data_IF_190927385609
#
_entry.id   IF_190927385609
#
_cell.length_a   1.000
_cell.length_b   1.000
_cell.length_c   1.000
_cell.angle_alpha   90.00
_cell.angle_beta   90.00
_cell.angle_gamma   90.00
#
_symmetry.space_group_name_H-M   'P 1'
#
loop_
_entity.id
_entity.type
_entity.pdbx_description
1 polymer ?
#
# COMPACT_ATOMS: atom_id res chain seq x y z
N UNK A 1 21.74 1.29 6.36
CA UNK A 1 23.41 1.00 5.81
C UNK A 1 22.93 2.02 5.05
N UNK A 2 24.75 3.02 5.65
CA UNK A 2 25.42 3.98 5.02
C UNK A 2 25.42 4.59 3.63
N UNK A 3 25.50 3.50 2.42
CA UNK A 3 25.88 3.95 1.35
C UNK A 3 24.47 4.18 0.84
N UNK A 4 23.47 2.15 0.88
CA UNK A 4 22.64 2.14 -0.09
C UNK A 4 20.87 3.41 0.84
N UNK A 5 21.17 3.02 1.51
CA UNK A 5 20.45 4.20 2.41
C UNK A 5 20.32 5.31 2.10
N UNK A 6 21.76 6.12 2.19
CA UNK A 6 22.30 7.32 2.32
C UNK A 6 21.87 7.76 0.75
N UNK A 7 21.93 7.36 -0.34
CA UNK A 7 21.73 7.20 -2.04
C UNK A 7 20.17 7.66 -1.91
N UNK A 8 19.31 6.84 -1.75
CA UNK A 8 17.65 6.48 -1.30
C UNK A 8 17.58 7.95 -1.01
N UNK A 9 17.91 8.43 0.57
CA UNK A 9 17.37 9.03 1.35
C UNK A 9 17.68 10.56 0.13
N UNK A 10 19.13 10.81 -0.06
CA UNK A 10 19.44 11.99 -1.10
C UNK A 10 18.43 12.03 -2.11
N UNK A 11 18.18 11.23 -2.71
CA UNK A 11 17.65 11.17 -4.14
C UNK A 11 15.92 11.57 -3.76
N UNK A 12 15.50 10.97 -2.69
CA UNK A 12 14.29 11.56 -2.18
C UNK A 12 14.25 13.27 -2.00
N UNK A 13 15.13 13.73 -0.83
CA UNK A 13 16.09 14.70 -0.65
C UNK A 13 15.90 15.85 -1.82
N UNK A 14 16.12 15.39 -2.89
CA UNK A 14 16.97 15.84 -4.59
C UNK A 14 15.46 16.04 -5.18
N UNK A 15 14.55 15.73 -5.01
CA UNK A 15 13.24 15.71 -5.71
C UNK A 15 12.21 15.85 -4.92
N UNK A 16 12.23 16.39 -3.40
CA UNK A 16 11.55 17.12 -2.34
C UNK A 16 11.45 18.74 -2.83
N UNK A 17 13.27 18.89 -3.20
CA UNK A 17 13.44 20.64 -3.98
C UNK A 17 12.37 21.17 -5.08
N UNK A 18 12.23 19.82 -5.46
CA UNK A 18 10.93 20.23 -7.06
C UNK A 18 9.76 20.44 -6.51
N UNK A 19 9.11 19.78 -5.59
CA UNK A 19 7.69 20.39 -5.16
C UNK A 19 7.43 20.70 -3.53
N UNK A 20 8.27 21.88 -3.46
CA UNK A 20 8.33 22.67 -2.31
C UNK A 20 6.92 22.92 -1.40
N UNK A 21 5.71 22.35 -1.92
CA UNK A 21 4.33 22.46 -1.37
C UNK A 21 3.92 21.21 -1.00
N UNK A 22 4.81 20.49 -0.81
CA UNK A 22 4.59 19.22 0.01
C UNK A 22 6.00 19.19 0.89
N UNK A 23 5.40 18.83 2.03
CA UNK A 23 6.13 18.75 3.56
C UNK A 23 7.15 17.13 3.47
N UNK A 24 8.74 17.14 3.55
CA UNK A 24 9.42 15.81 3.20
C UNK A 24 9.92 15.87 4.82
N UNK A 25 9.62 14.99 5.02
CA UNK A 25 9.96 14.13 6.38
C UNK A 25 11.42 12.82 5.79
N UNK A 26 12.20 12.60 7.08
CA UNK A 26 12.82 11.78 6.84
C UNK A 26 12.38 10.71 8.43
N UNK A 27 12.27 9.84 8.55
CA UNK A 27 12.35 8.81 9.63
C UNK A 27 13.14 7.29 9.71
N UNK A 28 13.92 6.74 10.69
CA UNK A 28 14.33 5.54 10.82
C UNK A 28 13.47 4.89 10.70
N UNK A 29 13.61 3.60 10.22
CA UNK A 29 12.63 2.26 10.14
C UNK A 29 12.09 2.14 11.23
N UNK A 30 12.89 1.92 13.04
CA UNK A 30 13.12 1.29 13.98
C UNK A 30 11.88 2.45 14.62
N UNK A 31 11.99 3.77 14.38
CA UNK A 31 11.02 4.26 14.80
C UNK A 31 9.82 4.54 13.97
N UNK A 32 9.73 4.74 12.71
CA UNK A 32 8.51 4.25 11.59
C UNK A 32 7.67 3.44 12.55
N UNK A 33 8.38 2.20 12.31
CA UNK A 33 7.22 1.02 12.79
C UNK A 33 6.83 1.70 14.69
N UNK A 34 7.52 1.44 15.45
CA UNK A 34 7.25 2.36 16.84
C UNK A 34 5.83 3.49 16.30
N UNK A 35 6.03 4.26 15.84
CA UNK A 35 4.98 5.32 15.49
C UNK A 35 3.96 4.75 14.77
N UNK A 36 3.83 3.96 14.03
CA UNK A 36 2.61 3.48 13.37
C UNK A 36 2.23 1.92 14.15
N UNK A 37 2.17 1.98 15.19
CA UNK A 37 1.76 1.64 16.27
C UNK A 37 0.99 2.59 16.95
N UNK A 38 1.72 3.89 17.84
CA UNK A 38 0.96 4.25 19.01
C UNK A 38 0.23 5.67 18.36
N UNK A 39 0.91 5.99 17.09
CA UNK A 39 0.08 7.24 16.81
C UNK A 39 -0.12 6.94 14.86
N UNK A 40 -0.70 6.14 14.34
CA UNK A 40 -1.16 5.75 12.57
C UNK A 40 -0.96 7.28 11.94
N UNK A 41 -1.74 8.15 12.17
CA UNK A 41 -2.77 9.38 11.89
C UNK A 41 -2.12 10.40 11.75
N UNK A 42 -0.72 10.36 11.82
CA UNK A 42 0.58 11.59 11.70
C UNK A 42 1.10 10.89 10.80
N UNK A 43 1.01 9.79 9.57
CA UNK A 43 1.57 9.89 8.53
C UNK A 43 0.62 9.48 7.35
N UNK A 44 0.97 10.67 6.20
CA UNK A 44 0.11 10.48 5.12
C UNK A 44 0.48 9.98 3.83
N UNK A 45 1.72 10.31 3.02
CA UNK A 45 2.41 9.52 2.24
C UNK A 45 3.98 8.81 2.32
N UNK A 46 4.40 7.63 2.42
CA UNK A 46 5.03 7.05 2.89
C UNK A 46 6.43 6.42 1.24
N UNK A 47 7.22 6.61 1.89
CA UNK A 47 8.38 6.79 0.01
C UNK A 47 9.48 5.57 1.01
N UNK A 48 9.58 4.62 0.39
CA UNK A 48 10.42 3.55 1.19
C UNK A 48 10.85 2.71 0.75
N UNK A 49 12.58 1.77 0.68
CA UNK A 49 12.87 1.25 -0.08
C UNK A 49 11.99 -0.65 0.30
N UNK A 50 12.33 -1.22 -0.83
CA UNK A 50 11.73 -2.47 -1.14
C UNK A 50 11.61 -3.47 0.10
N UNK A 51 12.70 -3.85 0.92
CA UNK A 51 12.51 -4.61 2.17
C UNK A 51 11.98 -3.71 3.46
N UNK A 52 12.05 -2.64 3.23
CA UNK A 52 11.43 -1.95 4.72
C UNK A 52 9.98 -1.06 4.14
N UNK A 53 9.88 -1.05 2.77
CA UNK A 53 7.91 -1.10 2.51
C UNK A 53 7.42 -2.31 2.61
N UNK A 54 8.21 -3.61 2.55
CA UNK A 54 7.28 -4.96 2.54
C UNK A 54 6.94 -5.30 4.32
N UNK A 55 7.83 -4.88 5.01
CA UNK A 55 7.76 -4.21 6.35
C UNK A 55 6.42 -3.57 7.25
N UNK A 56 6.48 -2.08 6.59
CA UNK A 56 5.67 -1.26 6.68
C UNK A 56 4.63 -1.91 6.35
N UNK A 57 4.10 -2.18 5.19
CA UNK A 57 3.03 -2.95 4.49
C UNK A 57 2.32 -3.85 5.32
N UNK A 58 2.80 -4.89 5.88
CA UNK A 58 2.34 -5.43 6.78
C UNK A 58 1.93 -5.09 8.04
N UNK A 59 3.05 -4.29 8.71
CA UNK A 59 2.25 -3.56 9.97
C UNK A 59 0.84 -3.16 9.78
N UNK A 60 1.19 -1.88 8.63
CA UNK A 60 -0.09 -0.85 8.40
C UNK A 60 -1.88 -1.90 7.72
N UNK A 61 -1.22 -3.49 7.42
CA UNK A 61 -2.30 -3.99 6.89
C UNK A 61 -2.91 -4.88 8.00
N UNK A 62 -2.04 -5.03 9.16
CA UNK A 62 -2.74 -4.92 10.55
C UNK A 62 -3.18 -4.39 11.23
N UNK A 63 -3.22 -2.70 11.46
CA UNK A 63 -3.53 -1.87 11.95
C UNK A 63 -4.86 -1.88 11.27
N UNK A 64 -5.26 -2.38 9.93
CA UNK A 64 -6.81 -1.76 9.34
C UNK A 64 -7.37 -3.10 9.31
N UNK A 65 -7.34 -4.16 9.71
CA UNK A 65 -8.27 -5.52 9.80
C UNK A 65 -7.25 -6.82 9.16
N UNK A 66 -6.23 -6.72 8.72
CA UNK A 66 -5.16 -7.14 8.23
C UNK A 66 -5.52 -7.20 6.83
N UNK A 67 -4.80 -8.80 5.99
CA UNK A 67 -4.40 -8.49 4.83
C UNK A 67 -5.55 -8.83 3.94
N UNK A 68 -6.93 -8.76 4.22
CA UNK A 68 -7.84 -9.17 3.62
C UNK A 68 -8.59 -8.54 2.97
N UNK A 69 -8.27 -7.48 3.68
CA UNK A 69 -9.02 -6.02 3.26
C UNK A 69 -8.29 -5.10 2.52
N UNK A 70 -6.89 -5.18 2.46
CA UNK A 70 -5.96 -4.12 2.03
C UNK A 70 -6.05 -4.43 0.47
N UNK A 71 -6.13 -3.73 -0.86
CA UNK A 71 -5.91 -3.83 -2.41
C UNK A 71 -4.19 -3.46 -2.19
N UNK A 72 -3.91 -3.21 -3.76
CA UNK A 72 -2.27 -2.84 -4.04
C UNK A 72 -2.16 -3.00 -5.17
N UNK A 73 -1.20 -2.18 -5.91
CA UNK A 73 -0.93 -2.15 -7.34
C UNK A 73 0.43 -1.61 -7.30
N UNK A 74 1.20 -2.60 -8.35
CA UNK A 74 2.38 -2.78 -9.06
C UNK A 74 2.27 -1.71 -10.29
N UNK A 75 3.14 -0.40 -10.08
CA UNK A 75 2.85 0.07 -11.56
C UNK A 75 4.13 -0.11 -12.54
N UNK A 76 4.43 0.07 -13.70
CA UNK A 76 6.05 0.05 -14.81
C UNK A 76 4.99 0.71 -15.39
N UNK A 77 6.61 0.86 -16.70
CA UNK A 77 6.05 2.41 -17.80
C UNK A 77 5.08 0.81 -18.96
N UNK A 78 5.19 -0.09 -18.79
CA UNK A 78 4.41 -0.76 -19.80
C UNK A 78 3.74 -1.64 -19.57
N UNK A 79 3.25 -1.45 -17.88
CA UNK A 79 1.93 -2.33 -17.51
C UNK A 79 1.60 -2.10 -16.01
N UNK A 80 0.09 -2.50 -15.34
CA UNK A 80 0.14 -2.18 -13.82
C UNK A 80 -0.32 -3.32 -13.51
N UNK A 81 -0.37 -4.11 -12.55
CA UNK A 81 -0.73 -5.28 -11.91
C UNK A 81 -1.22 -4.76 -10.40
N UNK A 82 -2.52 -5.04 -10.35
CA UNK A 82 -3.50 -5.19 -8.83
C UNK A 82 -3.49 -6.42 -8.96
N UNK A 83 -3.22 -6.83 -7.38
CA UNK A 83 -3.28 -7.71 -6.58
C UNK A 83 -3.16 -7.21 -4.96
N UNK A 84 -3.57 -7.95 -4.38
CA UNK A 84 -3.50 -8.30 -2.85
C UNK A 84 -2.86 -7.39 -2.01
N UNK A 85 -2.59 -6.49 -1.16
CA UNK A 85 -1.53 -6.07 -0.99
C UNK A 85 -0.45 -6.05 0.13
N UNK A 86 -1.27 -7.24 0.77
CA UNK A 86 -0.59 -8.33 2.14
C UNK A 86 -0.43 -9.29 0.72
N UNK A 87 0.68 -9.93 0.56
CA UNK A 87 1.39 -10.82 -0.55
C UNK A 87 1.03 -12.52 0.35
N UNK A 88 0.17 -12.80 0.72
CA UNK A 88 -0.26 -13.98 1.59
C UNK A 88 -0.88 -14.94 1.10
N UNK A 89 -0.53 -16.17 0.44
CA UNK A 89 -1.34 -16.82 -0.21
C UNK A 89 -2.75 -17.95 0.42
N UNK A 90 -2.08 -17.51 1.63
CA UNK A 90 -3.44 -18.50 2.54
C UNK A 90 -3.95 -19.95 1.99
N UNK A 91 -3.04 -20.66 1.91
CA UNK A 91 -3.21 -21.63 0.92
C UNK A 91 -3.77 -23.10 1.35
N UNK A 92 -4.24 -22.87 2.73
CA UNK A 92 -4.76 -23.95 3.78
C UNK A 92 -6.65 -23.76 3.50
N UNK A 93 -6.68 -22.22 2.99
CA UNK A 93 -8.14 -22.04 2.72
C UNK A 93 -8.73 -22.50 1.21
N UNK A 94 -7.71 -22.49 0.61
CA UNK A 94 -7.89 -23.42 -0.93
C UNK A 94 -8.92 -24.48 -0.74
N UNK A 95 -10.12 -24.34 -1.47
CA UNK A 95 -11.37 -25.07 -1.77
C UNK A 95 -12.69 -24.96 -0.63
N UNK A 96 -11.85 -24.36 0.71
CA UNK A 96 -12.67 -24.45 2.07
C UNK A 96 -14.14 -22.90 1.99
N UNK A 97 -13.94 -22.01 1.42
CA UNK A 97 -14.80 -21.37 1.29
C UNK A 97 -14.62 -20.10 2.31
N UNK A 98 -13.54 -19.78 2.44
CA UNK A 98 -13.54 -19.00 3.91
C UNK A 98 -12.41 -17.54 3.64
N UNK A 99 -11.88 -17.62 2.45
CA UNK A 99 -10.94 -16.68 2.46
C UNK A 99 -12.20 -15.17 1.95
N UNK A 100 -11.54 -14.22 2.60
CA UNK A 100 -12.34 -12.84 2.48
C UNK A 100 -11.86 -12.15 1.03
N UNK A 101 -12.80 -12.02 0.51
CA UNK A 101 -12.50 -11.40 -1.05
C UNK A 101 -12.42 -9.96 -1.51
N UNK A 102 -12.35 -9.22 0.30
CA UNK A 102 -12.52 -7.88 -0.42
C UNK A 102 -11.70 -7.15 -0.97
N UNK A 103 -10.11 -7.86 -0.44
CA UNK A 103 -8.94 -6.69 -0.86
C UNK A 103 -9.06 -7.40 -2.72
N UNK A 104 -9.19 -8.40 -3.12
CA UNK A 104 -9.27 -8.33 -4.58
C UNK A 104 -10.16 -7.48 -5.02
N UNK A 105 -12.07 -7.58 -4.65
CA UNK A 105 -12.94 -6.54 -5.20
C UNK A 105 -12.14 -5.37 -5.16
N UNK A 106 -11.61 -4.70 -3.94
CA UNK A 106 -11.24 -3.07 -4.27
C UNK A 106 -10.01 -3.52 -5.33
N UNK A 107 -8.98 -4.37 -5.56
CA UNK A 107 -8.17 -4.30 -6.85
C UNK A 107 -8.97 -4.34 -7.97
N UNK A 108 -10.01 -5.19 -7.81
CA UNK A 108 -10.56 -4.74 -9.52
C UNK A 108 -11.34 -3.55 -9.57
N UNK A 109 -12.09 -2.89 -8.33
CA UNK A 109 -12.01 -1.50 -8.15
C UNK A 109 -11.20 -0.48 -9.13
N UNK A 110 -9.75 -0.74 -8.18
CA UNK A 110 -8.54 0.24 -8.66
C UNK A 110 -8.32 0.01 -10.42
N UNK A 111 -8.61 -1.18 -10.87
CA UNK A 111 -8.35 -1.66 -12.10
C UNK A 111 -9.06 -0.85 -13.01
N UNK A 112 -10.47 -1.26 -13.25
CA UNK A 112 -11.36 -0.74 -13.77
C UNK A 112 -11.10 1.14 -13.57
N UNK A 113 -11.28 1.51 -12.62
CA UNK A 113 -10.56 3.10 -12.14
C UNK A 113 -9.20 3.42 -13.28
N UNK A 114 -8.38 2.37 -13.24
CA UNK A 114 -7.80 2.87 -14.15
C UNK A 114 -7.31 3.24 -15.81
N UNK A 115 -8.31 2.15 -16.46
CA UNK A 115 -9.18 1.81 -17.96
C UNK A 115 -10.19 2.69 -17.77
N UNK A 116 -10.41 4.06 -16.77
CA UNK A 116 -11.42 5.02 -16.92
C UNK A 116 -13.15 3.87 -16.89
N UNK A 117 -13.33 3.37 -16.56
CA UNK A 117 -14.83 2.55 -16.39
C UNK A 117 -14.92 2.94 -15.00
N UNK A 118 -15.11 4.45 -14.60
CA UNK A 118 -15.31 5.11 -13.59
C UNK A 118 -16.92 4.60 -12.78
N UNK A 119 -17.45 4.51 -13.41
CA UNK A 119 -19.25 3.62 -12.62
C UNK A 119 -19.19 2.49 -12.26
N UNK A 120 -18.30 1.69 -13.23
CA UNK A 120 -17.97 0.37 -12.79
C UNK A 120 -17.39 0.31 -11.22
N UNK A 121 -16.20 1.13 -11.11
CA UNK A 121 -15.37 0.84 -10.32
C UNK A 121 -15.93 1.51 -8.94
N UNK A 122 -16.57 2.65 -9.29
CA UNK A 122 -17.40 3.08 -7.88
C UNK A 122 -18.46 2.50 -7.12
N UNK A 123 -19.51 1.36 -8.51
CA UNK A 123 -20.28 0.80 -7.90
C UNK A 123 -19.67 -0.48 -7.55
N UNK A 124 -18.46 -1.07 -7.30
CA UNK A 124 -18.09 -2.41 -6.96
C UNK A 124 -17.65 -1.68 -6.09
N UNK A 125 -16.55 -0.82 -5.64
CA UNK A 125 -16.49 0.13 -4.41
C UNK A 125 -17.26 -0.01 -3.03
N UNK A 126 -18.60 0.82 -3.43
CA UNK A 126 -19.52 1.27 -2.89
C UNK A 126 -20.70 -0.01 -2.69
N UNK A 127 -20.58 -1.21 -3.12
CA UNK A 127 -21.20 -2.06 -2.63
C UNK A 127 -19.93 -2.67 -1.43
N UNK A 128 -19.11 -2.92 -1.83
CA UNK A 128 -17.75 -3.71 -1.01
C UNK A 128 -17.89 -2.96 0.89
N UNK A 129 -17.33 -1.53 0.34
CA UNK A 129 -17.55 -0.26 1.74
C UNK A 129 -19.21 -0.46 2.33
N UNK A 130 -20.12 -0.96 1.71
CA UNK A 130 -21.43 -0.77 2.06
C UNK A 130 -21.77 -2.23 2.77
N UNK A 131 -21.13 -3.19 2.94
CA UNK A 131 -21.05 -4.65 3.21
C UNK A 131 -21.14 -4.39 4.86
#
# INVERSE_FOLDING_TARGET
MKLGDGLFLRCCQEISELYPQIEFESMIIDNTCMQLVANPHRFDVMVIPNLYGNIVDNLAAGLVGGAGVVPGASYSSDCVIYEPGARHTFGEATGKNIANPTAMFLCAAQMLRHVNLHYYATLLKDAVDGM
#
